data_IF_800656797938
#
_entry.id   IF_800656797938
#
_cell.length_a   1.000
_cell.length_b   1.000
_cell.length_c   1.000
_cell.angle_alpha   90.00
_cell.angle_beta   90.00
_cell.angle_gamma   90.00
#
_symmetry.space_group_name_H-M   'P 1'
#
loop_
_entity.id
_entity.type
_entity.pdbx_description
1 polymer ?
#
# COMPACT_ATOMS: atom_id res chain seq x y z
N UNK A 1 38.25 11.86 13.63
CA UNK A 1 37.10 11.07 13.51
C UNK A 1 36.58 11.16 12.51
N UNK A 2 36.55 9.72 11.06
CA UNK A 2 35.22 9.86 10.70
C UNK A 2 34.17 9.05 11.25
N UNK A 3 33.01 9.78 11.09
CA UNK A 3 31.67 9.54 11.84
C UNK A 3 31.30 8.86 10.64
N UNK A 4 30.55 7.43 10.81
CA UNK A 4 30.19 6.44 10.18
C UNK A 4 28.64 6.69 10.12
N UNK A 5 27.89 7.35 9.01
CA UNK A 5 26.33 7.15 9.32
C UNK A 5 25.72 6.15 9.09
N UNK A 6 25.13 5.80 10.63
CA UNK A 6 24.20 4.18 10.43
C UNK A 6 22.62 4.85 10.65
N UNK A 7 21.69 4.11 10.13
CA UNK A 7 20.27 4.29 9.74
C UNK A 7 19.80 2.87 10.60
N UNK A 8 18.70 3.02 11.42
CA UNK A 8 17.83 1.68 11.69
C UNK A 8 16.05 1.85 10.64
N UNK A 9 16.21 1.01 10.33
CA UNK A 9 14.77 0.92 8.94
C UNK A 9 13.89 -0.34 9.71
N UNK A 10 12.51 0.20 9.70
CA UNK A 10 11.46 -1.27 9.98
C UNK A 10 11.09 -1.77 8.75
N UNK A 11 11.31 -1.30 7.33
CA UNK A 11 10.67 -1.47 6.54
C UNK A 11 10.62 -3.37 5.99
N UNK A 12 11.58 -3.28 6.32
CA UNK A 12 11.78 -5.13 5.74
C UNK A 12 11.15 -6.00 6.80
N UNK A 13 11.02 -5.51 8.01
CA UNK A 13 10.80 -6.73 9.04
C UNK A 13 9.31 -6.50 9.07
N UNK A 14 8.65 -5.22 8.78
CA UNK A 14 7.20 -4.85 8.42
C UNK A 14 6.84 -5.84 6.66
N UNK A 15 7.59 -6.11 6.06
CA UNK A 15 7.45 -7.00 4.81
C UNK A 15 7.53 -8.17 4.92
N UNK A 16 8.52 -9.12 5.63
CA UNK A 16 8.22 -9.77 6.41
C UNK A 16 6.92 -10.43 7.37
N UNK A 17 6.81 -9.46 7.68
CA UNK A 17 5.35 -9.91 8.65
C UNK A 17 4.23 -9.61 7.82
N UNK A 18 4.32 -8.92 7.16
CA UNK A 18 3.22 -8.94 5.97
C UNK A 18 3.04 -9.84 5.25
N UNK A 19 4.40 -10.92 4.89
CA UNK A 19 4.42 -11.73 4.18
C UNK A 19 3.70 -12.95 5.11
N UNK A 20 3.88 -13.09 6.27
CA UNK A 20 3.75 -13.96 7.30
C UNK A 20 1.54 -13.94 7.13
N UNK A 21 1.11 -12.39 7.35
CA UNK A 21 -0.13 -12.34 7.51
C UNK A 21 -0.67 -12.62 5.69
N UNK A 22 -0.14 -12.31 4.65
CA UNK A 22 -0.68 -12.66 3.62
C UNK A 22 -1.07 -14.30 3.86
N UNK A 23 0.09 -15.19 4.52
CA UNK A 23 -0.18 -17.03 4.04
C UNK A 23 -1.18 -17.18 5.12
N UNK A 24 -1.82 -16.18 5.85
CA UNK A 24 -3.08 -16.63 6.99
C UNK A 24 -4.15 -15.57 6.76
N UNK A 25 -4.40 -14.90 5.67
CA UNK A 25 -5.65 -14.24 5.12
C UNK A 25 -6.67 -14.96 4.39
N UNK A 26 -6.44 -16.51 4.12
CA UNK A 26 -7.91 -17.38 3.45
C UNK A 26 -7.86 -18.13 4.63
N UNK A 27 -8.80 -18.07 5.43
CA UNK A 27 -9.49 -18.96 5.95
C UNK A 27 -11.11 -19.72 5.62
N UNK A 28 -11.18 -19.37 4.23
CA UNK A 28 -12.62 -19.88 3.77
C UNK A 28 -13.38 -18.79 4.15
N UNK A 29 -13.28 -18.04 4.68
CA UNK A 29 -14.80 -16.38 5.58
C UNK A 29 -14.08 -15.41 4.62
N UNK A 30 -14.52 -15.03 3.76
CA UNK A 30 -14.78 -13.79 3.09
C UNK A 30 -14.36 -12.37 3.92
N UNK A 31 -15.40 -12.34 4.52
CA UNK A 31 -15.27 -11.32 5.23
C UNK A 31 -15.04 -11.14 7.16
N UNK A 32 -14.57 -12.43 7.79
CA UNK A 32 -14.85 -12.52 8.79
C UNK A 32 -13.42 -12.74 9.21
N UNK A 33 -12.00 -13.12 8.68
CA UNK A 33 -10.75 -13.13 8.87
C UNK A 33 -10.21 -11.75 8.97
N UNK A 34 -9.80 -11.59 10.68
CA UNK A 34 -9.12 -10.59 11.33
C UNK A 34 -8.17 -10.02 10.68
N UNK A 35 -7.46 -11.43 10.10
CA UNK A 35 -5.64 -10.94 9.50
C UNK A 35 -5.78 -10.20 7.85
N UNK A 36 -7.11 -10.23 7.31
CA UNK A 36 -6.96 -9.39 6.39
C UNK A 36 -7.08 -8.09 6.60
N UNK A 37 -7.57 -7.22 7.69
CA UNK A 37 -7.32 -5.72 7.96
C UNK A 37 -5.60 -5.84 8.61
N UNK A 38 -4.99 -7.25 9.70
CA UNK A 38 -4.03 -6.45 9.29
C UNK A 38 -2.71 -6.59 8.65
N UNK A 39 -3.04 -7.22 7.54
CA UNK A 39 -2.27 -7.56 6.03
C UNK A 39 -2.32 -6.48 6.10
N UNK A 40 -3.07 -5.52 5.47
CA UNK A 40 -3.34 -4.17 4.91
C UNK A 40 -2.78 -3.09 5.71
N UNK A 41 -2.68 -3.15 7.03
CA UNK A 41 -2.71 -2.04 7.61
C UNK A 41 -0.67 -2.27 7.83
N UNK A 42 -0.38 -3.52 7.95
CA UNK A 42 1.00 -3.98 8.00
C UNK A 42 1.56 -3.69 6.78
N UNK A 43 0.95 -4.19 5.51
CA UNK A 43 1.99 -3.89 4.70
C UNK A 43 1.59 -2.38 3.80
N UNK A 44 0.70 -1.88 4.17
CA UNK A 44 0.86 -0.32 4.44
C UNK A 44 1.83 0.59 5.15
N UNK A 45 1.97 0.13 6.02
CA UNK A 45 3.61 0.20 7.18
C UNK A 45 4.64 0.24 6.56
N UNK A 46 5.13 -1.06 6.16
CA UNK A 46 6.12 -1.60 5.08
C UNK A 46 6.41 -0.29 4.05
N UNK A 47 5.18 -0.50 2.98
CA UNK A 47 5.14 0.65 2.21
C UNK A 47 5.28 2.28 2.42
N UNK A 48 5.18 3.11 3.57
CA UNK A 48 5.35 4.10 4.09
C UNK A 48 6.56 4.03 4.84
N UNK A 49 7.43 3.12 5.76
CA UNK A 49 8.42 3.21 5.80
C UNK A 49 9.67 3.27 4.56
N UNK A 50 9.19 2.06 3.76
CA UNK A 50 10.23 2.41 2.70
C UNK A 50 10.67 2.90 2.28
N UNK A 51 9.34 4.10 2.13
CA UNK A 51 9.49 5.43 0.95
C UNK A 51 10.15 6.33 1.95
N UNK A 52 9.81 6.36 3.04
CA UNK A 52 10.42 7.52 3.94
C UNK A 52 11.94 7.17 4.29
N UNK A 53 12.58 5.78 4.29
CA UNK A 53 14.05 5.73 4.01
C UNK A 53 14.48 6.13 3.08
N UNK A 54 13.97 5.60 1.66
CA UNK A 54 14.51 6.04 0.63
C UNK A 54 15.01 7.98 0.47
N UNK A 55 14.03 8.23 1.07
CA UNK A 55 13.76 10.02 0.95
C UNK A 55 15.12 10.45 2.50
N UNK A 56 15.23 9.87 3.00
CA UNK A 56 16.27 10.35 4.27
C UNK A 56 17.53 10.07 3.54
N UNK A 57 17.89 8.60 2.74
CA UNK A 57 18.84 8.46 2.19
C UNK A 57 19.27 9.26 0.88
N UNK A 58 18.36 9.57 0.23
CA UNK A 58 18.64 10.78 -0.83
C UNK A 58 18.53 12.11 -0.42
N UNK A 59 18.34 12.48 0.93
CA UNK A 59 18.08 13.91 1.30
C UNK A 59 20.36 13.37 1.82
N UNK A 60 19.97 12.72 2.82
CA UNK A 60 21.35 12.30 3.58
C UNK A 60 22.14 12.53 2.08
N UNK A 61 22.48 11.82 1.02
CA UNK A 61 23.45 11.73 -0.13
C UNK A 61 23.60 12.98 -0.84
N UNK A 62 22.16 13.77 -0.50
CA UNK A 62 22.20 15.11 -1.96
C UNK A 62 22.70 16.75 -0.79
N UNK A 63 22.47 16.70 0.50
CA UNK A 63 22.66 18.11 0.96
C UNK A 63 23.31 17.84 1.94
N UNK A 64 24.11 18.87 2.92
CA UNK A 64 25.02 19.00 3.90
C UNK A 64 24.42 18.56 5.13
N UNK A 65 25.13 17.79 6.10
CA UNK A 65 24.80 17.13 7.31
C UNK A 65 23.72 18.13 8.14
N UNK A 66 24.02 19.54 8.15
CA UNK A 66 23.14 20.51 8.57
C UNK A 66 21.99 20.83 8.02
N UNK A 67 21.41 20.08 6.65
CA UNK A 67 20.33 20.46 6.14
C UNK A 67 19.53 19.29 5.42
N UNK A 68 20.32 18.42 5.56
CA UNK A 68 19.55 17.09 5.23
C UNK A 68 18.20 16.53 5.65
N UNK A 69 18.21 16.81 7.45
CA UNK A 69 16.78 17.06 7.75
C UNK A 69 15.59 17.36 7.55
N UNK A 70 16.06 18.94 7.20
CA UNK A 70 15.26 20.29 6.97
C UNK A 70 14.70 19.12 5.24
N UNK A 71 14.98 18.88 4.31
CA UNK A 71 14.70 19.16 3.10
C UNK A 71 13.92 17.47 3.03
N UNK A 72 14.71 16.60 3.70
CA UNK A 72 13.64 15.12 4.53
C UNK A 72 12.42 15.72 4.80
N UNK A 73 12.24 16.33 5.94
CA UNK A 73 11.08 16.19 6.62
C UNK A 73 9.83 16.93 5.86
N UNK A 74 10.31 17.47 5.01
CA UNK A 74 9.31 18.52 3.93
C UNK A 74 8.65 17.02 3.10
N UNK A 75 9.24 16.78 2.76
CA UNK A 75 9.05 15.29 1.63
C UNK A 75 7.93 14.20 2.63
N UNK A 76 9.09 14.30 3.87
CA UNK A 76 8.04 13.11 4.75
C UNK A 76 6.76 13.76 5.27
N UNK A 77 6.28 14.85 5.49
CA UNK A 77 5.28 15.66 5.38
C UNK A 77 4.12 15.10 4.48
N UNK A 78 4.54 14.67 3.33
CA UNK A 78 3.50 14.86 2.63
C UNK A 78 2.72 13.40 2.70
N UNK A 79 1.67 13.21 2.07
CA UNK A 79 0.55 12.37 2.11
C UNK A 79 1.35 11.16 1.43
N UNK A 80 0.94 9.87 1.56
CA UNK A 80 1.44 8.80 1.05
C UNK A 80 1.58 8.90 -0.25
N UNK A 81 0.57 8.94 -0.91
CA UNK A 81 0.68 8.85 -2.45
C UNK A 81 1.50 10.59 -2.71
N UNK A 82 1.62 10.92 -2.31
CA UNK A 82 2.45 12.17 -2.93
C UNK A 82 3.82 12.22 -3.24
N UNK A 83 4.38 11.19 -1.97
CA UNK A 83 6.06 10.52 -1.63
C UNK A 83 5.43 9.60 -2.60
N UNK A 84 5.47 8.71 -2.96
CA UNK A 84 5.46 8.28 -3.90
C UNK A 84 5.53 8.83 -5.70
N UNK A 85 4.80 9.52 -6.04
CA UNK A 85 4.74 10.08 -7.10
C UNK A 85 6.05 11.27 -7.13
N UNK A 86 6.52 11.74 -6.38
CA UNK A 86 7.89 12.42 -6.04
C UNK A 86 9.07 11.38 -6.35
N UNK A 87 8.73 10.28 -6.02
CA UNK A 87 9.66 9.23 -5.64
C UNK A 87 11.06 8.97 -6.70
N UNK A 88 10.76 9.11 -8.38
CA UNK A 88 11.04 8.58 -9.39
C UNK A 88 12.35 9.79 -9.78
N UNK A 89 11.60 10.81 -9.31
CA UNK A 89 12.06 12.08 -9.85
C UNK A 89 13.70 12.41 -8.63
N UNK A 90 13.33 11.87 -7.17
CA UNK A 90 14.07 12.10 -6.39
C UNK A 90 15.24 10.90 -6.59
N UNK A 91 15.02 9.96 -6.42
CA UNK A 91 15.99 8.44 -6.47
C UNK A 91 16.91 8.75 -7.41
N UNK A 92 16.60 9.27 -9.17
CA UNK A 92 16.72 9.19 -10.55
C UNK A 92 17.93 10.87 -9.94
N UNK A 93 17.73 11.82 -9.45
CA UNK A 93 18.33 13.33 -9.60
C UNK A 93 17.30 13.89 -11.03
N UNK A 94 16.32 13.47 -11.01
CA UNK A 94 15.13 14.07 -12.38
C UNK A 94 15.34 13.50 -13.48
N UNK A 95 16.01 12.56 -13.65
CA UNK A 95 15.87 11.30 -14.86
C UNK A 95 14.75 10.33 -14.98
N UNK A 96 13.76 9.94 -14.14
CA UNK A 96 12.74 9.41 -14.29
C UNK A 96 11.90 9.93 -13.15
N UNK A 97 10.71 9.47 -14.00
CA UNK A 97 9.38 10.25 -12.97
C UNK A 97 8.76 8.97 -12.89
N UNK A 98 7.75 8.39 -11.47
CA UNK A 98 6.67 7.76 -11.46
C UNK A 98 5.75 7.66 -12.26
N UNK A 99 5.97 6.04 -12.65
CA UNK A 99 4.74 6.12 -13.82
C UNK A 99 3.29 5.53 -13.22
N UNK A 100 2.39 6.32 -13.37
CA UNK A 100 0.89 6.42 -12.80
C UNK A 100 -0.05 5.23 -13.19
N UNK A 101 0.71 4.81 -14.33
CA UNK A 101 -0.08 4.10 -15.17
C UNK A 101 -0.34 2.43 -15.00
N UNK A 102 1.26 2.27 -14.45
CA UNK A 102 1.83 1.03 -14.22
C UNK A 102 0.92 0.54 -13.14
N UNK A 103 1.20 -1.28 -13.48
CA UNK A 103 0.00 -1.86 -12.77
C UNK A 103 0.63 -2.08 -10.99
N UNK A 104 2.16 -1.85 -10.84
CA UNK A 104 2.86 -1.06 -9.44
C UNK A 104 2.71 -0.17 -8.74
N UNK A 105 2.70 1.08 -9.48
CA UNK A 105 1.42 2.09 -8.75
C UNK A 105 -0.13 1.93 -8.39
N UNK A 106 -0.58 1.40 -9.77
CA UNK A 106 -2.35 1.15 -9.34
C UNK A 106 -2.35 0.46 -8.45
N UNK A 107 -1.70 -0.65 -8.03
CA UNK A 107 -1.48 -1.71 -6.75
C UNK A 107 -0.86 -1.09 -5.68
N UNK A 108 0.28 0.15 -5.27
CA UNK A 108 0.31 0.79 -4.22
C UNK A 108 -0.60 1.72 -3.84
N UNK A 109 -1.42 2.61 -5.05
CA UNK A 109 -2.52 3.14 -4.95
C UNK A 109 -3.82 2.71 -4.08
N UNK A 110 -4.07 1.21 -4.86
CA UNK A 110 -5.42 0.58 -3.82
C UNK A 110 -4.59 0.55 -2.75
N UNK A 111 -3.48 0.33 -2.32
CA UNK A 111 -3.17 -0.18 -0.91
C UNK A 111 -3.23 1.22 0.07
N UNK A 112 -3.46 2.08 -0.08
CA UNK A 112 -3.62 3.47 0.10
C UNK A 112 -4.69 3.81 0.36
N UNK A 113 -5.64 3.55 -0.55
CA UNK A 113 -7.28 3.58 -0.21
C UNK A 113 -7.77 2.65 0.60
N UNK A 114 -7.32 1.35 0.81
CA UNK A 114 -7.56 0.38 1.78
C UNK A 114 -7.34 0.69 2.87
N UNK A 115 -5.59 0.96 3.10
CA UNK A 115 -5.33 1.43 4.41
C UNK A 115 -6.33 2.52 5.21
N UNK A 116 -6.67 4.04 4.58
CA UNK A 116 -7.09 4.64 4.51
C UNK A 116 -8.33 4.15 5.18
N UNK A 117 -9.54 2.84 4.34
CA UNK A 117 -10.39 2.57 5.13
C UNK A 117 -10.60 2.08 6.18
N UNK A 118 -9.40 1.12 6.33
CA UNK A 118 -9.58 0.66 7.61
C UNK A 118 -8.51 1.45 8.99
N UNK A 119 -7.86 2.48 8.65
CA UNK A 119 -7.54 3.09 9.96
C UNK A 119 -8.26 4.39 10.56
N UNK A 120 -9.39 4.72 9.29
CA UNK A 120 -9.90 5.44 9.31
C UNK A 120 -11.69 4.98 8.97
N UNK A 121 -11.84 4.31 9.29
CA UNK A 121 -13.35 3.91 8.98
C UNK A 121 -14.30 4.60 9.13
N UNK A 122 -15.47 5.31 8.61
CA UNK A 122 -16.24 5.45 8.33
C UNK A 122 -17.37 5.10 8.21
N UNK A 123 -18.39 3.79 8.82
CA UNK A 123 -18.94 3.30 9.05
C UNK A 123 -20.42 4.01 9.11
N UNK A 124 -20.82 4.97 8.01
CA UNK A 124 -22.36 4.99 7.64
C UNK A 124 -23.37 3.61 7.36
N UNK A 125 -24.87 3.76 7.97
CA UNK A 125 -25.62 3.27 7.42
C UNK A 125 -26.06 3.46 6.30
N UNK A 126 -26.68 2.15 5.67
CA UNK A 126 -27.20 2.25 3.87
C UNK A 126 -28.08 1.72 3.76
N UNK A 127 -29.14 2.91 3.76
CA UNK A 127 -30.70 2.47 3.13
C UNK A 127 -30.83 1.31 2.14
N UNK A 128 -31.12 0.53 1.93
CA UNK A 128 -30.93 -0.47 0.93
C UNK A 128 -32.46 -1.41 0.90
N UNK A 129 -33.47 -1.22 -0.37
CA UNK A 129 -34.57 -1.98 -0.59
C UNK A 129 -34.21 -3.36 -0.71
N UNK A 130 -34.34 -4.27 0.22
CA UNK A 130 -34.10 -5.63 0.28
C UNK A 130 -35.42 -5.95 -0.26
N UNK A 131 -35.85 -7.06 -1.18
CA UNK A 131 -36.75 -7.64 -1.61
C UNK A 131 -36.65 -9.00 -1.21
N UNK A 132 -37.30 -9.47 -0.38
CA UNK A 132 -37.20 -11.01 0.34
C UNK A 132 -38.10 -11.98 -0.89
N UNK A 133 -37.40 -13.49 -1.13
CA UNK A 133 -38.37 -14.52 -2.77
C UNK A 133 -38.43 -15.52 -1.12
N UNK A 134 -39.49 -16.25 -1.31
CA UNK A 134 -39.96 -16.94 -0.60
C UNK A 134 -39.78 -17.91 -1.40
N UNK A 135 -39.84 -19.63 -1.48
CA UNK A 135 -39.72 -20.87 -2.14
C UNK A 135 -40.50 -21.52 -1.58
N UNK A 136 -41.07 -22.42 -2.42
CA UNK A 136 -41.94 -23.59 -2.19
C UNK A 136 -41.35 -24.68 -1.34
N UNK A 137 -40.43 -24.61 -0.71
CA UNK A 137 -40.14 -25.29 0.55
C UNK A 137 -39.34 -24.86 1.54
N UNK A 138 -40.22 -23.42 1.91
CA UNK A 138 -39.92 -22.44 3.02
C UNK A 138 -38.42 -22.18 3.03
N UNK A 139 -37.84 -21.80 1.80
CA UNK A 139 -36.57 -21.18 1.99
C UNK A 139 -37.10 -19.56 1.57
N UNK A 140 -36.34 -18.52 2.19
CA UNK A 140 -36.35 -17.40 1.79
C UNK A 140 -34.49 -17.12 1.31
N UNK A 141 -34.93 -16.59 -0.08
CA UNK A 141 -33.51 -15.88 -0.03
C UNK A 141 -34.09 -14.22 -0.67
N UNK A 142 -32.70 -13.72 -1.27
CA UNK A 142 -32.60 -12.50 -1.36
C UNK A 142 -31.80 -11.57 -2.52
N UNK A 143 -31.63 -10.96 -2.71
CA UNK A 143 -30.46 -9.93 -3.90
C UNK A 143 -30.24 -9.07 -3.08
N UNK A 144 -28.92 -8.81 -2.91
CA UNK A 144 -28.09 -7.59 -2.12
C UNK A 144 -28.13 -6.58 -3.25
N UNK A 145 -28.90 -5.37 -3.22
CA UNK A 145 -29.20 -4.49 -3.84
C UNK A 145 -27.39 -3.66 -4.36
N UNK A 146 -27.70 -3.37 -6.14
CA UNK A 146 -26.45 -2.99 -6.46
C UNK A 146 -25.08 -2.06 -5.33
N UNK A 147 -25.97 -1.30 -4.79
CA UNK A 147 -25.28 -0.13 -3.96
C UNK A 147 -24.77 -1.19 -2.92
N UNK A 148 -25.06 -1.99 -2.12
CA UNK A 148 -24.68 -2.68 -0.85
C UNK A 148 -23.29 -3.50 -1.56
N UNK A 149 -23.94 -4.18 -2.96
CA UNK A 149 -22.88 -5.12 -3.73
C UNK A 149 -21.54 -4.49 -3.56
N UNK A 150 -21.78 -3.24 -3.74
CA UNK A 150 -20.85 -2.30 -4.43
C UNK A 150 -20.04 -1.62 -3.51
N UNK A 151 -20.41 -1.61 -2.52
CA UNK A 151 -20.06 -0.99 -0.76
C UNK A 151 -18.79 -2.24 -0.57
N UNK A 152 -19.70 -3.31 -0.76
CA UNK A 152 -19.14 -4.64 0.26
C UNK A 152 -18.05 -4.67 -0.49
N UNK A 153 -17.81 -4.95 -2.10
CA UNK A 153 -16.61 -5.33 -2.96
C UNK A 153 -15.65 -4.41 -3.06
N UNK A 154 -15.70 -3.31 -2.65
CA UNK A 154 -14.80 -2.33 -2.43
C UNK A 154 -14.14 -2.27 -1.14
N UNK A 155 -14.24 -3.13 -0.21
CA UNK A 155 -14.06 -2.98 1.14
C UNK A 155 -12.81 -3.72 1.36
N UNK A 156 -11.86 -3.25 2.32
CA UNK A 156 -10.58 -3.90 2.54
C UNK A 156 -11.20 -5.54 3.14
N UNK A 157 -12.44 -5.68 3.74
CA UNK A 157 -13.06 -6.83 4.04
C UNK A 157 -12.91 -7.87 3.38
N UNK A 158 -13.10 -7.52 2.17
CA UNK A 158 -13.57 -8.64 0.91
C UNK A 158 -12.25 -8.60 -0.07
N UNK A 159 -10.88 -8.52 0.27
CA UNK A 159 -9.76 -8.18 -0.47
C UNK A 159 -9.55 -9.90 -0.41
N UNK A 160 -9.16 -10.25 -1.73
CA UNK A 160 -9.06 -11.38 -1.60
C UNK A 160 -7.80 -12.11 -1.67
N UNK A 161 -7.14 -13.48 -1.55
CA UNK A 161 -5.98 -13.71 -1.61
C UNK A 161 -5.20 -12.81 -2.71
N UNK A 162 -5.65 -13.50 -4.45
CA UNK A 162 -4.99 -12.81 -5.41
C UNK A 162 -4.60 -11.14 -5.10
N UNK A 163 -5.41 -10.58 -4.60
CA UNK A 163 -5.77 -9.25 -4.38
C UNK A 163 -4.29 -8.58 -3.51
N UNK A 164 -4.60 -9.88 -2.45
CA UNK A 164 -3.45 -9.19 -1.14
C UNK A 164 -2.17 -9.69 -1.51
N UNK A 165 -1.41 -10.65 -2.99
CA UNK A 165 -0.71 -10.94 -3.41
C UNK A 165 -0.33 -10.10 -4.14
N UNK A 166 -0.78 -9.66 -5.34
CA UNK A 166 -0.63 -8.40 -5.94
C UNK A 166 -0.22 -6.93 -5.45
N UNK A 167 -1.03 -6.53 -4.64
CA UNK A 167 -0.33 -5.78 -3.39
C UNK A 167 0.90 -6.08 -2.13
N UNK A 168 0.90 -7.09 -2.29
CA UNK A 168 1.93 -7.72 -1.51
C UNK A 168 3.24 -7.52 -2.45
N UNK A 169 3.49 -7.96 -4.00
CA UNK A 169 4.22 -7.76 -4.34
C UNK A 169 5.08 -6.60 -5.04
N UNK A 170 3.99 -5.66 -5.23
CA UNK A 170 4.03 -4.17 -5.76
C UNK A 170 4.97 -3.46 -4.65
N UNK A 171 4.19 -3.91 -3.05
CA UNK A 171 5.32 -2.82 -1.83
C UNK A 171 7.09 -3.64 -1.93
N UNK A 172 7.09 -5.18 -2.13
CA UNK A 172 8.10 -5.73 -2.42
C UNK A 172 9.18 -5.40 -3.69
N UNK A 173 8.45 -4.77 -4.77
CA UNK A 173 9.06 -4.59 -6.17
C UNK A 173 9.35 -3.50 -5.58
N UNK A 174 8.90 -1.99 -4.80
CA UNK A 174 9.23 -1.13 -4.54
C UNK A 174 10.49 -1.13 -3.20
N UNK A 175 10.19 -2.18 -2.68
CA UNK A 175 11.74 -2.16 -1.86
C UNK A 175 12.62 -2.40 -2.07
N UNK A 176 12.62 -3.66 -3.24
CA UNK A 176 13.72 -4.11 -4.02
C UNK A 176 14.46 -2.60 -4.53
N UNK A 177 13.65 -1.70 -5.32
CA UNK A 177 13.90 -0.40 -6.08
C UNK A 177 14.37 0.65 -5.33
N UNK A 178 14.37 0.47 -3.91
CA UNK A 178 14.63 1.29 -2.94
C UNK A 178 16.28 0.66 -2.39
N UNK A 179 16.57 -0.25 -2.35
CA UNK A 179 17.85 -0.89 -1.80
C UNK A 179 18.55 -0.99 -2.99
N UNK A 180 18.00 -1.06 -4.13
CA UNK A 180 18.80 -1.14 -5.08
C UNK A 180 19.45 -2.55 -5.66
N UNK A 181 18.65 -3.19 -5.36
CA UNK A 181 18.45 -4.70 -5.87
C UNK A 181 17.64 -4.98 -7.28
N UNK A 182 16.94 -3.78 -7.54
CA UNK A 182 16.60 -3.65 -9.33
C UNK A 182 16.62 -2.32 -9.76
N UNK A 183 17.52 -1.72 -10.57
CA UNK A 183 17.69 -0.53 -11.03
C UNK A 183 16.58 0.23 -11.62
N UNK A 184 16.40 1.28 -11.58
CA UNK A 184 15.20 2.25 -12.11
C UNK A 184 14.84 2.12 -13.40
N UNK A 185 16.18 1.93 -14.58
CA UNK A 185 15.27 1.58 -15.73
C UNK A 185 14.70 0.05 -16.06
N UNK A 186 15.05 -1.06 -15.34
CA UNK A 186 14.44 -2.09 -15.27
C UNK A 186 12.62 -2.46 -14.51
N UNK A 187 12.69 -1.50 -13.66
CA UNK A 187 10.96 -1.18 -13.11
C UNK A 187 10.42 -0.41 -13.87
N UNK A 188 9.58 -1.04 -14.07
CA UNK A 188 8.07 -1.05 -14.68
C UNK A 188 7.27 0.31 -13.55
N UNK A 189 8.26 0.62 -12.41
CA UNK A 189 7.23 1.62 -11.82
C UNK A 189 7.75 3.09 -12.05
N UNK A 190 8.84 3.23 -12.65
CA UNK A 190 9.32 4.61 -13.23
C UNK A 190 9.43 4.43 -15.22
N UNK A 191 9.39 5.87 -15.37
CA UNK A 191 9.45 5.81 -16.83
C UNK A 191 10.22 7.14 -17.40
N UNK A 192 11.39 6.83 -18.53
CA UNK A 192 12.10 8.46 -18.52
C UNK A 192 11.29 9.38 -18.28
N UNK A 193 12.07 10.30 -18.31
CA UNK A 193 11.44 11.99 -18.34
C UNK A 193 11.35 12.41 -19.72
#
# INVERSE_FOLDING_TARGET
>A
MNKTPFIVTSGKNLLESSSYLLNHIDDGELTRNPNKLSFILTVAAAFEATINDAIVVWAHQRFPNSDYKRHASAFLSMNLMKKLDALGFLLSSGCFITDNESDVYQSLSKLVKLRNEVAHSKDFFTDANIEFHEHENGDVTFDLPKEVVSKVSKSALTTTKNRAIEIFEAVEHLFKVCNYDIEMSDSSLFKPL
#
